data_IF_012420669117
#
_entry.id   IF_012420669117
#
_cell.length_a   1.000
_cell.length_b   1.000
_cell.length_c   1.000
_cell.angle_alpha   90.00
_cell.angle_beta   90.00
_cell.angle_gamma   90.00
#
_symmetry.space_group_name_H-M   'P 1'
#
loop_
_entity.id
_entity.type
_entity.pdbx_description
1 polymer ?
#
# COMPACT_ATOMS: atom_id res chain seq x y z
N UNK A 1 -7.50 -13.05 -0.71
CA UNK A 1 -7.47 -12.50 -1.15
C UNK A 1 -6.48 -11.41 -0.81
N UNK A 2 -5.36 -11.51 -0.74
CA UNK A 2 -4.56 -10.34 -0.66
C UNK A 2 -4.73 -9.08 -1.81
N UNK A 3 -4.09 -9.58 -3.13
CA UNK A 3 -4.25 -8.20 -4.22
C UNK A 3 -5.34 -7.60 -4.16
N UNK A 4 -6.82 -8.26 -4.24
CA UNK A 4 -8.12 -7.93 -4.23
C UNK A 4 -7.76 -6.74 -3.27
N UNK A 5 -7.90 -6.89 -2.13
CA UNK A 5 -8.20 -6.11 -1.06
C UNK A 5 -7.24 -4.84 -1.25
N UNK A 6 -5.66 -5.17 -1.27
CA UNK A 6 -4.54 -4.12 -0.85
C UNK A 6 -4.62 -3.36 -2.40
N UNK A 7 -4.40 -3.69 -3.31
CA UNK A 7 -4.56 -2.89 -4.79
C UNK A 7 -5.58 -3.15 -5.22
N UNK A 8 -6.43 -3.95 -5.46
CA UNK A 8 -8.12 -3.80 -6.20
C UNK A 8 -8.31 -2.72 -6.40
N UNK A 9 -9.08 -2.67 -4.58
CA UNK A 9 -9.99 -2.06 -4.35
C UNK A 9 -9.39 -0.78 -3.83
N UNK A 10 -8.18 -0.04 -3.76
CA UNK A 10 -7.86 1.39 -3.61
C UNK A 10 -7.57 1.43 -5.27
N UNK A 11 -7.46 0.81 -6.26
CA UNK A 11 -7.76 0.87 -7.98
C UNK A 11 -8.76 1.51 -7.89
N UNK A 12 -9.92 0.54 -8.44
CA UNK A 12 -11.29 0.66 -8.51
C UNK A 12 -11.53 2.08 -7.56
N UNK A 13 -11.56 2.45 -6.43
CA UNK A 13 -11.94 3.62 -5.82
C UNK A 13 -11.38 4.85 -6.59
N UNK A 14 -9.96 5.11 -6.79
CA UNK A 14 -9.10 6.07 -7.09
C UNK A 14 -9.91 6.21 -8.75
N UNK A 15 -10.30 5.45 -9.44
CA UNK A 15 -10.75 5.63 -11.00
C UNK A 15 -12.34 5.97 -10.67
N UNK A 16 -12.79 5.40 -9.85
CA UNK A 16 -14.13 6.05 -9.65
C UNK A 16 -14.26 7.47 -9.37
N UNK A 17 -13.14 7.94 -8.16
CA UNK A 17 -13.40 9.69 -8.24
C UNK A 17 -12.32 10.21 -8.95
N UNK A 18 -12.00 9.91 -9.71
CA UNK A 18 -11.34 10.51 -10.74
C UNK A 18 -11.23 11.63 -11.41
N UNK A 19 -12.86 11.49 -11.87
CA UNK A 19 -13.16 12.78 -12.41
C UNK A 19 -13.44 14.12 -11.29
N UNK A 20 -14.06 13.46 -9.85
CA UNK A 20 -13.88 14.59 -9.10
C UNK A 20 -12.63 15.04 -8.73
N UNK A 21 -11.67 14.03 -8.53
CA UNK A 21 -10.69 14.88 -7.77
C UNK A 21 -9.73 15.67 -9.03
N UNK A 22 -10.25 15.46 -10.52
CA UNK A 22 -9.59 16.36 -11.21
C UNK A 22 -10.07 17.90 -11.36
N UNK A 23 -11.46 17.51 -11.16
CA UNK A 23 -12.22 19.03 -11.44
C UNK A 23 -11.89 19.77 -10.14
N UNK A 24 -11.05 19.13 -8.80
CA UNK A 24 -11.11 19.69 -7.36
C UNK A 24 -9.39 20.07 -7.46
N UNK A 25 -8.61 20.01 -8.63
CA UNK A 25 -7.33 20.38 -8.73
C UNK A 25 -6.82 21.96 -8.00
N UNK A 26 -6.17 22.51 -7.28
CA UNK A 26 -5.06 21.03 -6.92
C UNK A 26 -5.54 20.01 -5.71
N UNK A 27 -4.75 19.24 -6.29
CA UNK A 27 -5.25 17.75 -5.47
C UNK A 27 -4.00 16.67 -5.55
N UNK A 28 -4.57 16.31 -4.55
CA UNK A 28 -3.38 14.62 -4.55
C UNK A 28 -4.31 13.86 -3.79
N UNK A 29 -3.45 12.54 -4.69
CA UNK A 29 -3.57 10.91 -4.08
C UNK A 29 -2.42 10.46 -3.82
N UNK A 30 -2.91 10.01 -2.53
CA UNK A 30 -1.86 9.49 -1.22
C UNK A 30 -2.06 7.82 -1.53
N UNK A 31 -1.21 6.79 -1.89
CA UNK A 31 -1.28 5.55 -1.66
C UNK A 31 -0.04 4.82 -0.87
N UNK A 32 -0.48 4.06 0.13
CA UNK A 32 0.16 3.59 1.08
C UNK A 32 0.79 1.89 0.91
N UNK A 33 1.85 1.83 0.65
CA UNK A 33 2.73 0.93 0.41
C UNK A 33 3.73 0.54 1.41
N UNK A 34 4.75 -0.24 0.76
CA UNK A 34 5.73 -0.81 2.16
C UNK A 34 6.76 -0.88 1.89
N UNK A 35 7.87 -0.90 2.60
CA UNK A 35 9.53 -1.98 2.34
C UNK A 35 9.15 -3.47 1.52
N UNK A 36 8.08 -3.98 2.11
CA UNK A 36 8.33 -5.19 1.19
C UNK A 36 8.16 -5.09 -0.36
N UNK A 37 7.47 -4.13 -0.90
CA UNK A 37 7.45 -3.87 -2.29
C UNK A 37 8.87 -4.38 -3.35
N UNK A 38 9.85 -4.18 -2.51
CA UNK A 38 11.38 -4.73 -3.17
C UNK A 38 11.42 -6.32 -3.73
N UNK A 39 10.59 -6.68 -2.80
CA UNK A 39 10.63 -8.49 -3.39
C UNK A 39 9.75 -9.05 -3.62
N UNK A 40 8.73 -8.23 -4.57
CA UNK A 40 7.66 -8.06 -5.00
C UNK A 40 8.05 -8.24 -6.79
N UNK A 41 7.27 -9.10 -7.19
CA UNK A 41 7.60 -9.89 -8.60
C UNK A 41 5.63 -9.49 -9.42
N UNK A 42 5.17 -9.35 -10.18
CA UNK A 42 4.17 -9.26 -10.78
C UNK A 42 4.09 -10.45 -12.27
N UNK A 43 3.17 -11.32 -11.68
CA UNK A 43 2.84 -12.55 -12.06
C UNK A 43 1.72 -12.49 -12.89
N UNK A 44 1.42 -11.43 -14.57
CA UNK A 44 0.41 -10.84 -14.98
C UNK A 44 -0.60 -11.45 -15.50
N UNK A 45 -0.38 -13.12 -15.39
CA UNK A 45 -1.67 -14.80 -15.87
C UNK A 45 -1.90 -14.70 -14.52
N UNK A 46 -1.60 -14.45 -12.98
CA UNK A 46 -1.42 -15.18 -12.10
C UNK A 46 -1.89 -14.07 -10.84
N UNK A 47 -2.58 -13.25 -10.78
CA UNK A 47 -2.66 -11.80 -10.05
C UNK A 47 -3.23 -12.11 -8.84
N UNK A 48 -3.84 -13.29 -8.85
CA UNK A 48 -4.70 -13.45 -7.88
C UNK A 48 -3.93 -14.53 -6.48
N UNK A 49 -2.59 -14.93 -7.55
CA UNK A 49 -1.71 -16.25 -6.72
C UNK A 49 -2.70 -17.82 -6.80
N UNK A 50 -3.13 -17.84 -7.59
CA UNK A 50 -4.49 -18.94 -7.31
C UNK A 50 -3.77 -20.36 -7.51
N UNK A 51 -2.49 -20.07 -8.01
CA UNK A 51 -1.81 -21.62 -8.44
C UNK A 51 -0.57 -21.53 -7.38
N UNK A 52 -0.06 -20.65 -6.56
CA UNK A 52 0.72 -20.82 -5.49
C UNK A 52 0.81 -19.45 -4.40
N UNK A 53 -0.65 -19.87 -3.76
CA UNK A 53 -0.64 -18.64 -2.91
C UNK A 53 0.96 -18.76 -1.46
N UNK A 54 0.51 -17.30 -1.49
CA UNK A 54 2.05 -17.45 -0.23
C UNK A 54 2.25 -16.17 0.23
N UNK A 55 3.04 -15.87 1.32
CA UNK A 55 2.91 -14.52 2.21
C UNK A 55 3.62 -13.40 0.70
N UNK A 56 4.43 -13.82 -0.01
CA UNK A 56 4.89 -12.77 -0.72
C UNK A 56 3.47 -12.11 -1.56
N UNK A 57 2.55 -12.93 -1.63
CA UNK A 57 0.99 -11.82 -1.95
C UNK A 57 1.22 -10.73 -1.50
N UNK A 58 1.30 -10.77 -0.49
CA UNK A 58 1.73 -9.06 0.37
C UNK A 58 2.43 -8.44 -0.31
N UNK A 59 3.86 -8.69 -0.77
CA UNK A 59 4.78 -8.06 -1.32
C UNK A 59 4.38 -7.54 -3.03
N UNK A 60 4.07 -8.16 -4.00
CA UNK A 60 3.24 -8.25 -4.85
C UNK A 60 2.09 -7.64 -4.49
N UNK A 61 1.30 -6.94 -3.81
CA UNK A 61 0.30 -6.11 -3.86
C UNK A 61 0.83 -4.74 -3.46
N UNK A 62 1.83 -5.08 -2.76
CA UNK A 62 2.69 -3.30 -2.54
C UNK A 62 3.26 -2.89 -3.29
N UNK A 63 4.00 -3.97 -4.55
CA UNK A 63 4.70 -3.24 -5.51
C UNK A 63 3.58 -2.96 -6.80
N UNK A 64 2.43 -3.76 -6.76
CA UNK A 64 1.30 -2.78 -7.49
C UNK A 64 0.82 -1.73 -6.76
N UNK A 65 1.01 -1.31 -5.81
CA UNK A 65 0.75 0.49 -5.27
C UNK A 65 1.67 1.20 -6.02
N UNK A 66 3.16 0.50 -6.35
CA UNK A 66 3.99 1.58 -6.67
C UNK A 66 3.88 1.84 -7.99
N UNK A 67 3.82 0.32 -8.74
CA UNK A 67 3.13 0.71 -10.31
C UNK A 67 2.27 1.27 -10.51
N UNK A 68 1.35 1.59 -9.84
CA UNK A 68 -0.08 2.12 -10.22
C UNK A 68 0.24 3.62 -9.94
N UNK A 69 0.79 4.05 -8.92
CA UNK A 69 1.05 5.50 -8.40
C UNK A 69 2.40 5.99 -9.58
N UNK A 70 2.83 5.19 -10.06
CA UNK A 70 3.88 5.65 -11.52
C UNK A 70 3.34 5.86 -12.49
N UNK A 71 2.09 4.96 -13.04
CA UNK A 71 1.87 5.15 -14.46
C UNK A 71 0.44 6.05 -13.86
N UNK A 72 -0.10 6.34 -12.80
CA UNK A 72 -1.65 7.03 -12.81
C UNK A 72 -0.76 8.79 -12.58
N UNK A 73 0.29 8.93 -11.69
CA UNK A 73 1.05 9.93 -12.40
C UNK A 73 1.17 10.51 -13.35
N UNK A 74 2.15 10.00 -14.66
CA UNK A 74 1.97 9.85 -16.00
C UNK A 74 0.62 10.38 -16.58
N UNK A 75 -0.14 9.06 -16.11
CA UNK A 75 -1.74 9.83 -17.05
C UNK A 75 -2.13 11.19 -16.33
N UNK A 76 -1.77 11.53 -15.42
CA UNK A 76 -2.37 12.79 -14.31
C UNK A 76 -1.41 14.06 -14.69
N UNK A 77 -0.66 14.09 -16.14
CA UNK A 77 0.30 15.14 -15.82
C UNK A 77 -0.10 16.12 -16.63
N UNK A 78 -0.21 17.25 -16.23
CA UNK A 78 -0.85 18.27 -16.69
C UNK A 78 -2.53 18.71 -16.27
N UNK A 79 -3.09 17.97 -15.07
CA UNK A 79 -3.69 18.19 -14.46
C UNK A 79 -3.94 18.66 -13.16
N UNK A 80 -3.06 18.68 -12.82
CA UNK A 80 -3.00 19.58 -11.46
C UNK A 80 -2.96 18.77 -10.34
N UNK A 81 -3.13 17.24 -10.49
CA UNK A 81 -3.34 16.28 -9.85
C UNK A 81 -2.19 15.54 -9.71
N UNK A 82 -1.46 15.40 -8.45
CA UNK A 82 -0.14 14.92 -7.90
C UNK A 82 -0.21 13.69 -7.24
N UNK A 83 0.17 12.12 -7.89
CA UNK A 83 -0.07 11.25 -7.10
C UNK A 83 1.70 10.44 -6.36
N UNK A 84 1.78 10.26 -5.37
CA UNK A 84 2.31 9.72 -4.59
C UNK A 84 2.45 8.45 -3.58
N UNK A 85 3.44 7.73 -3.41
CA UNK A 85 3.31 6.67 -2.90
C UNK A 85 4.26 6.55 -1.45
N UNK A 86 3.74 6.05 -0.46
CA UNK A 86 4.63 5.95 0.78
C UNK A 86 5.05 5.13 1.67
N UNK A 87 6.00 4.43 2.34
CA UNK A 87 5.96 3.29 3.29
C UNK A 87 6.07 3.78 4.59
N UNK A 88 5.22 3.82 5.53
CA UNK A 88 5.22 4.10 6.94
C UNK A 88 6.20 4.05 7.84
N UNK A 89 6.94 2.80 7.31
CA UNK A 89 8.10 2.84 8.63
C UNK A 89 7.88 1.06 8.63
N UNK A 90 8.48 0.75 9.96
CA UNK A 90 7.89 -0.68 10.73
C UNK A 90 6.86 0.09 11.87
N UNK A 91 6.00 -0.04 11.27
CA UNK A 91 5.05 0.86 12.91
C UNK A 91 3.94 0.16 13.65
N UNK A 92 4.33 0.12 14.69
CA UNK A 92 3.40 -0.94 15.70
C UNK A 92 1.59 -0.92 15.44
N UNK A 93 1.29 -1.64 15.09
CA UNK A 93 -0.44 -1.40 14.50
C UNK A 93 -1.29 -2.60 14.54
N UNK A 94 -2.26 -2.72 14.48
CA UNK A 94 -3.10 -4.08 14.57
C UNK A 94 -2.74 -5.43 13.31
N UNK A 95 -1.36 -4.73 12.45
CA UNK A 95 -1.33 -5.98 11.73
C UNK A 95 -1.07 -6.93 11.72
N UNK A 96 -0.82 -7.77 11.25
CA UNK A 96 -0.59 -9.52 11.80
C UNK A 96 -1.23 -9.91 13.43
N UNK A 97 -2.03 -8.81 13.79
CA UNK A 97 -2.16 -9.61 15.48
C UNK A 97 -3.38 -10.85 15.19
N UNK A 98 -3.89 -11.25 14.36
CA UNK A 98 -4.75 -12.25 13.93
C UNK A 98 -3.92 -13.73 13.18
N UNK A 99 -3.02 -13.12 12.88
CA UNK A 99 -1.49 -14.86 12.29
C UNK A 99 -1.63 -15.80 13.38
N UNK A 100 -2.08 -16.72 13.15
CA UNK A 100 -1.71 -18.06 14.76
C UNK A 100 -0.19 -18.27 14.65
N UNK A 101 0.00 -18.80 16.03
CA UNK A 101 1.68 -19.21 15.90
C UNK A 101 2.66 -18.57 16.99
N UNK A 102 3.44 -19.54 17.74
CA UNK A 102 3.98 -19.31 18.88
C UNK A 102 4.94 -18.31 18.39
N UNK A 103 5.68 -17.99 17.35
CA UNK A 103 6.20 -17.40 16.68
C UNK A 103 5.99 -16.01 16.72
N UNK A 104 4.40 -15.79 16.40
CA UNK A 104 4.31 -14.69 15.95
C UNK A 104 3.51 -13.81 17.42
N UNK A 105 3.44 -14.90 18.18
CA UNK A 105 3.30 -14.11 19.91
C UNK A 105 4.42 -13.84 20.15
N UNK A 106 5.43 -13.95 20.28
CA UNK A 106 7.11 -13.51 20.83
C UNK A 106 7.14 -11.92 19.76
N UNK A 107 6.99 -12.02 18.27
CA UNK A 107 7.15 -10.75 17.23
C UNK A 107 6.10 -9.86 17.86
N UNK A 108 4.60 -9.82 17.99
CA UNK A 108 3.96 -9.41 19.10
C UNK A 108 4.65 -8.70 20.44
N UNK A 109 5.05 -9.66 21.05
CA UNK A 109 5.52 -8.76 22.12
C UNK A 109 6.83 -7.83 22.20
N UNK A 110 7.70 -7.93 20.84
CA UNK A 110 8.91 -7.43 20.59
C UNK A 110 8.33 -6.23 19.74
N UNK A 111 7.39 -6.45 18.72
CA UNK A 111 7.31 -5.37 17.96
C UNK A 111 7.41 -3.72 18.51
N UNK A 112 5.91 -3.84 19.63
CA UNK A 112 5.91 -2.18 20.25
C UNK A 112 7.45 -1.60 20.85
N UNK A 113 8.56 -2.44 21.23
CA UNK A 113 9.97 -1.86 21.51
C UNK A 113 10.63 -1.55 20.24
N UNK A 114 10.63 -1.77 18.81
CA UNK A 114 11.69 -1.45 17.87
C UNK A 114 10.42 -1.18 16.80
N UNK A 115 9.61 -0.74 16.52
CA UNK A 115 8.05 -0.45 15.69
C UNK A 115 7.58 0.79 16.23
N UNK A 116 7.75 2.26 14.82
CA UNK A 116 7.11 3.74 15.10
C UNK A 116 5.59 3.72 16.05
N UNK A 117 5.79 4.54 16.41
CA UNK A 117 4.54 5.12 16.56
C UNK A 117 3.00 5.01 15.94
N UNK A 118 1.84 4.87 15.94
CA UNK A 118 1.22 5.33 14.78
C UNK A 118 1.29 7.05 14.38
N UNK A 119 1.36 7.37 15.59
CA UNK A 119 1.42 8.86 15.23
C UNK A 119 2.71 9.03 14.18
N UNK A 120 4.15 8.71 14.71
CA UNK A 120 5.39 8.91 14.34
C UNK A 120 4.67 8.23 12.56
N UNK A 121 4.23 7.07 12.21
CA UNK A 121 4.30 6.48 10.76
C UNK A 121 3.26 7.04 9.91
N UNK A 122 2.65 8.09 10.56
CA UNK A 122 1.61 9.14 9.75
C UNK A 122 2.02 10.17 9.10
N UNK A 123 3.28 10.56 9.88
CA UNK A 123 3.83 11.97 9.71
C UNK A 123 4.35 12.03 7.88
N UNK A 124 5.01 10.85 7.27
CA UNK A 124 4.60 10.81 5.89
C UNK A 124 3.83 11.17 5.39
N UNK A 125 2.41 10.27 5.46
CA UNK A 125 1.31 10.47 5.01
C UNK A 125 0.96 11.89 5.14
N UNK A 126 0.96 12.64 6.32
CA UNK A 126 0.37 14.21 6.17
C UNK A 126 1.53 15.23 5.60
N UNK A 127 2.87 14.96 5.69
CA UNK A 127 3.64 16.22 4.51
C UNK A 127 3.05 15.30 3.42
N UNK A 128 2.76 14.60 2.93
CA UNK A 128 2.73 14.65 1.01
C UNK A 128 1.08 14.80 1.51
N UNK A 129 0.05 15.04 2.25
CA UNK A 129 -1.14 15.81 1.96
C UNK A 129 -1.06 17.07 2.05
#
# INVERSE_FOLDING_TARGET
MTFALDHLACFLLTNLLLDKIKASAPARIINVSSGAHTSGKIEFDNLQGERDYSPRAYDNSKLANILFTMELARRLEGTGVTVNALHPGFVSTGFGKNNPGFLMKIIRAVVPLIARSPEKGAETSIYLA
#
